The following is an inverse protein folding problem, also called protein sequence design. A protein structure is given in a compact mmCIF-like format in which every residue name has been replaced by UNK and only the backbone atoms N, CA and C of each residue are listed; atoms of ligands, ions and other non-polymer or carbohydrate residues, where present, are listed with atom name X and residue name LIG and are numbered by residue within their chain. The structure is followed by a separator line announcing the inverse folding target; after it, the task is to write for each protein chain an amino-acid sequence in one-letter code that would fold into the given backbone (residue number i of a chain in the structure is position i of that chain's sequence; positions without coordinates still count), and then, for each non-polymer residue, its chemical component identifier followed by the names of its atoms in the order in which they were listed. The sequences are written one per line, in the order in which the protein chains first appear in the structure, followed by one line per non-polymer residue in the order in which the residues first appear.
data_IF_265887233157
#
_entry.id   IF_265887233157
#
_cell.length_a   1.000
_cell.length_b   1.000
_cell.length_c   1.000
_cell.angle_alpha   90.00
_cell.angle_beta   90.00
_cell.angle_gamma   90.00
#
_symmetry.space_group_name_H-M   'P 1'
#
loop_
_entity.id
_entity.type
_entity.pdbx_description
1 polymer ?
#
# COMPACT_ATOMS: atom_id res chain seq x y z
N UNK A 1 -69.08 -72.90 24.68
CA UNK A 1 -69.84 -71.71 24.53
C UNK A 1 -69.27 -70.92 24.21
N UNK A 2 -70.11 -70.40 22.71
CA UNK A 2 -69.44 -69.74 21.33
C UNK A 2 -69.60 -68.32 21.29
N UNK A 3 -69.04 -67.58 21.24
CA UNK A 3 -69.04 -66.18 20.82
C UNK A 3 -69.49 -66.01 19.66
N UNK A 4 -70.09 -65.16 19.55
CA UNK A 4 -70.57 -65.11 17.63
C UNK A 4 -70.22 -63.97 17.44
N UNK A 5 -69.79 -63.78 16.29
CA UNK A 5 -68.29 -62.57 15.49
C UNK A 5 -70.13 -61.63 14.37
N UNK A 6 -70.13 -60.56 15.01
CA UNK A 6 -71.17 -59.93 13.93
C UNK A 6 -70.47 -58.97 13.62
N UNK A 7 -70.60 -59.09 11.96
CA UNK A 7 -70.06 -58.71 11.14
C UNK A 7 -71.36 -57.78 10.64
N UNK A 8 -70.91 -56.10 10.69
CA UNK A 8 -72.15 -54.88 9.99
C UNK A 8 -71.79 -54.81 8.34
N UNK A 9 -72.47 -55.70 7.60
CA UNK A 9 -72.11 -54.46 6.49
C UNK A 9 -73.17 -53.24 6.51
N UNK A 10 -72.73 -52.35 6.20
CA UNK A 10 -73.12 -51.23 5.75
C UNK A 10 -72.89 -50.48 3.81
N UNK A 11 -74.07 -50.74 3.27
CA UNK A 11 -74.10 -50.20 2.30
C UNK A 11 -74.10 -48.78 2.13
N UNK A 12 -73.52 -48.88 0.65
CA UNK A 12 -73.40 -47.19 -0.20
C UNK A 12 -74.25 -46.24 0.09
N UNK A 13 -73.72 -45.30 0.43
CA UNK A 13 -74.48 -43.57 -0.15
C UNK A 13 -73.35 -42.82 -0.49
N UNK A 14 -73.72 -43.21 -1.77
CA UNK A 14 -72.78 -42.16 -2.99
C UNK A 14 -73.34 -40.72 -3.05
N UNK A 15 -72.60 -39.78 -2.20
CA UNK A 15 -72.82 -38.16 -2.25
C UNK A 15 -71.35 -37.92 -3.24
N UNK A 16 -71.25 -37.71 -4.63
CA UNK A 16 -70.94 -36.88 -5.45
C UNK A 16 -70.95 -35.14 -5.46
N UNK A 17 -69.91 -35.13 -3.92
CA UNK A 17 -69.58 -33.90 -3.99
C UNK A 17 -68.10 -33.70 -4.86
N UNK A 18 -68.44 -33.18 -5.68
CA UNK A 18 -67.43 -32.52 -6.87
C UNK A 18 -66.50 -31.55 -5.83
N UNK A 19 -65.70 -32.20 -5.95
CA UNK A 19 -64.25 -30.98 -5.02
C UNK A 19 -64.44 -30.75 -6.25
N UNK A 20 -64.12 -29.20 -7.09
CA UNK A 20 -63.22 -28.33 -7.76
C UNK A 20 -61.85 -28.75 -6.97
N UNK A 21 -61.43 -29.43 -8.21
CA UNK A 21 -60.06 -29.33 -8.34
C UNK A 21 -59.93 -27.61 -8.50
N UNK A 22 -59.33 -26.99 -7.73
CA UNK A 22 -58.87 -25.21 -7.21
C UNK A 22 -57.35 -26.18 -7.76
N UNK A 23 -57.34 -25.54 -9.87
CA UNK A 23 -56.14 -25.30 -10.44
C UNK A 23 -55.42 -24.90 -9.20
N UNK A 24 -54.72 -25.39 -8.97
CA UNK A 24 -53.30 -24.66 -8.33
C UNK A 24 -52.93 -23.63 -9.32
N UNK A 25 -53.12 -22.26 -9.11
CA UNK A 25 -53.03 -21.28 -10.18
C UNK A 25 -51.25 -21.31 -10.10
N UNK A 26 -50.21 -21.74 -10.94
CA UNK A 26 -48.93 -22.38 -10.90
C UNK A 26 -48.44 -20.55 -10.74
N UNK A 27 -48.13 -20.57 -9.10
CA UNK A 27 -47.51 -19.41 -9.42
C UNK A 27 -46.28 -19.11 -10.39
N UNK A 28 -46.54 -18.37 -10.91
CA UNK A 28 -45.36 -18.08 -11.86
C UNK A 28 -44.52 -16.95 -11.62
N UNK A 29 -43.38 -17.49 -10.63
CA UNK A 29 -42.37 -16.05 -10.27
C UNK A 29 -41.95 -15.48 -11.66
N UNK A 30 -42.13 -14.29 -11.92
CA UNK A 30 -41.26 -13.81 -12.88
C UNK A 30 -40.21 -12.38 -12.33
N UNK A 31 -38.89 -12.36 -12.62
CA UNK A 31 -38.17 -11.97 -12.27
C UNK A 31 -38.55 -10.23 -12.90
N UNK A 32 -38.66 -9.06 -12.27
CA UNK A 32 -39.20 -7.69 -12.91
C UNK A 32 -38.20 -7.07 -13.06
N UNK A 33 -36.87 -7.03 -12.17
CA UNK A 33 -36.12 -6.27 -12.01
C UNK A 33 -34.95 -6.69 -10.98
N UNK A 34 -33.18 -6.19 -11.15
CA UNK A 34 -32.26 -6.43 -10.17
C UNK A 34 -31.51 -5.67 -10.06
N UNK A 35 -30.77 -5.77 -8.87
CA UNK A 35 -29.74 -4.66 -8.53
C UNK A 35 -28.28 -5.20 -7.93
N UNK A 36 -27.28 -5.58 -8.10
CA UNK A 36 -25.97 -5.75 -7.53
C UNK A 36 -25.30 -4.98 -7.04
N UNK A 37 -24.95 -5.13 -5.39
CA UNK A 37 -23.91 -3.82 -5.13
C UNK A 37 -22.36 -4.41 -5.80
N UNK A 38 -21.51 -2.94 -6.07
CA UNK A 38 -20.26 -3.02 -5.90
C UNK A 38 -19.53 -4.12 -5.10
N UNK A 39 -18.13 -5.11 -5.62
CA UNK A 39 -17.61 -5.50 -4.59
C UNK A 39 -17.68 -5.01 -2.99
N UNK A 40 -18.13 -5.46 -1.83
CA UNK A 40 -18.06 -5.25 -0.45
C UNK A 40 -16.81 -5.73 0.03
N UNK A 41 -15.58 -4.75 0.59
CA UNK A 41 -14.62 -5.34 1.55
C UNK A 41 -14.39 -5.16 2.56
N UNK A 42 -15.87 -5.04 3.32
CA UNK A 42 -15.96 -5.14 4.43
C UNK A 42 -15.78 -6.81 5.34
N UNK A 43 -16.43 -7.32 4.36
CA UNK A 43 -16.66 -8.56 5.30
C UNK A 43 -15.30 -9.78 4.37
N UNK A 44 -15.58 -10.92 4.96
CA UNK A 44 -14.18 -12.07 4.66
C UNK A 44 -15.72 -13.00 3.41
N UNK A 45 -14.91 -12.54 2.06
CA UNK A 45 -16.00 -13.49 1.42
C UNK A 45 -15.81 -14.93 1.18
N UNK A 46 -14.37 -15.16 1.73
CA UNK A 46 -14.69 -16.74 1.83
C UNK A 46 -14.94 -17.44 3.22
N UNK A 47 -15.75 -16.85 4.25
CA UNK A 47 -16.35 -17.16 5.03
C UNK A 47 -17.85 -16.86 4.83
N UNK A 48 -18.02 -16.13 4.60
CA UNK A 48 -19.18 -15.27 3.97
C UNK A 48 -20.63 -16.75 3.65
N UNK A 49 -21.98 -16.41 4.78
CA UNK A 49 -23.16 -17.44 3.99
C UNK A 49 -23.74 -16.64 2.82
N UNK A 50 -23.89 -17.50 2.57
CA UNK A 50 -25.15 -17.06 1.21
C UNK A 50 -26.24 -17.29 1.92
N UNK A 51 -27.13 -16.21 2.23
CA UNK A 51 -28.15 -15.91 2.82
C UNK A 51 -29.21 -14.96 2.27
N UNK A 52 -30.18 -15.38 3.18
CA UNK A 52 -31.67 -14.17 2.52
C UNK A 52 -31.50 -13.10 3.73
N UNK A 53 -31.47 -11.99 3.23
CA UNK A 53 -31.25 -10.86 4.42
C UNK A 53 -32.14 -10.11 4.52
N UNK A 54 -33.47 -9.70 3.78
CA UNK A 54 -34.78 -9.29 3.60
C UNK A 54 -35.46 -10.10 2.60
N UNK A 55 -36.56 -10.32 3.41
CA UNK A 55 -37.74 -10.66 2.28
C UNK A 55 -39.15 -9.66 2.23
N UNK A 56 -39.75 -9.22 1.32
CA UNK A 56 -40.75 -7.83 1.77
C UNK A 56 -41.46 -8.40 0.40
N UNK A 57 -42.89 -8.74 0.73
CA UNK A 57 -44.02 -8.71 -0.07
C UNK A 57 -45.23 -7.76 0.29
N UNK A 58 -45.41 -7.49 -1.43
CA UNK A 58 -46.39 -6.17 -1.22
C UNK A 58 -47.24 -5.86 -2.32
N UNK A 59 -48.51 -6.20 -2.34
CA UNK A 59 -49.21 -5.97 -3.47
C UNK A 59 -48.99 -6.97 -4.87
N UNK A 60 -49.18 -8.23 -4.79
CA UNK A 60 -48.87 -8.95 -6.23
C UNK A 60 -46.99 -9.22 -6.51
N UNK A 61 -46.22 -8.36 -5.74
CA UNK A 61 -44.84 -8.40 -5.92
C UNK A 61 -44.08 -8.67 -4.89
N UNK A 62 -43.12 -9.13 -4.58
CA UNK A 62 -42.25 -9.80 -3.59
C UNK A 62 -40.44 -8.92 -4.26
N UNK A 63 -40.15 -8.26 -2.54
CA UNK A 63 -38.25 -7.79 -3.35
C UNK A 63 -37.52 -8.77 -2.32
N UNK A 64 -36.56 -9.26 -3.00
CA UNK A 64 -35.49 -10.70 -2.47
C UNK A 64 -34.28 -9.77 -2.01
N UNK A 65 -33.60 -9.69 -0.77
CA UNK A 65 -32.62 -8.74 -1.13
C UNK A 65 -31.33 -10.69 -0.67
N UNK A 66 -30.34 -10.85 -1.01
CA UNK A 66 -29.53 -11.81 -0.53
C UNK A 66 -28.26 -11.49 -0.83
N UNK A 67 -27.85 -11.91 0.56
CA UNK A 67 -26.02 -11.64 0.55
C UNK A 67 -25.01 -12.74 -0.01
N UNK A 68 -24.13 -12.85 -0.74
CA UNK A 68 -23.53 -13.70 -0.94
C UNK A 68 -21.86 -13.74 -1.68
N UNK A 69 -21.32 -14.42 -1.65
CA UNK A 69 -20.22 -14.45 -2.39
C UNK A 69 -19.45 -15.03 -3.61
N UNK A 70 -19.22 -14.12 -4.51
CA UNK A 70 -18.34 -15.04 -5.90
C UNK A 70 -17.34 -14.33 -6.41
N UNK A 71 -16.68 -14.39 -7.49
CA UNK A 71 -15.56 -13.89 -7.83
C UNK A 71 -16.28 -12.76 -8.29
N UNK A 72 -14.70 -11.69 -7.87
CA UNK A 72 -14.52 -10.34 -8.48
C UNK A 72 -14.78 -9.94 -9.51
N UNK A 73 -14.71 -10.99 -10.47
CA UNK A 73 -14.71 -10.87 -12.26
C UNK A 73 -15.93 -11.35 -12.73
N UNK A 74 -16.93 -11.68 -11.82
CA UNK A 74 -18.45 -12.64 -12.39
C UNK A 74 -19.38 -11.71 -12.62
N UNK A 75 -19.92 -11.26 -14.05
CA UNK A 75 -21.03 -10.89 -14.38
C UNK A 75 -21.67 -11.58 -13.78
N UNK A 76 -22.78 -10.66 -12.77
CA UNK A 76 -24.09 -11.11 -11.80
C UNK A 76 -25.16 -10.81 -13.06
N UNK A 77 -25.98 -12.19 -13.61
CA UNK A 77 -26.96 -11.42 -14.35
C UNK A 77 -28.28 -12.93 -13.80
N UNK A 78 -28.78 -12.67 -12.58
CA UNK A 78 -29.66 -13.51 -11.78
C UNK A 78 -31.16 -13.96 -13.10
N UNK A 79 -31.05 -15.20 -12.96
CA UNK A 79 -32.80 -16.00 -13.44
C UNK A 79 -33.56 -16.41 -12.42
N UNK A 80 -34.69 -16.63 -12.63
CA UNK A 80 -35.79 -16.68 -11.78
C UNK A 80 -36.48 -17.89 -11.97
N UNK A 81 -36.71 -18.70 -11.46
CA UNK A 81 -37.29 -20.45 -12.03
C UNK A 81 -37.79 -21.02 -10.56
N UNK A 82 -39.17 -21.68 -11.05
CA UNK A 82 -40.24 -22.21 -10.16
C UNK A 82 -40.04 -23.91 -10.39
N UNK A 83 -39.26 -24.82 -9.61
CA UNK A 83 -39.24 -25.98 -9.27
C UNK A 83 -39.30 -26.45 -8.22
N UNK A 84 -41.05 -27.24 -8.30
CA UNK A 84 -41.61 -28.07 -7.17
C UNK A 84 -42.12 -27.10 -6.00
N UNK A 85 -42.21 -26.23 -6.22
CA UNK A 85 -42.73 -24.96 -5.18
C UNK A 85 -41.45 -24.21 -4.58
N UNK A 86 -40.38 -24.68 -4.76
CA UNK A 86 -39.28 -24.07 -4.56
C UNK A 86 -38.77 -23.10 -5.78
N UNK A 87 -38.16 -21.55 -5.19
CA UNK A 87 -37.43 -20.67 -5.93
C UNK A 87 -36.15 -20.94 -6.53
N UNK A 88 -35.70 -20.93 -7.64
CA UNK A 88 -34.41 -21.46 -7.82
C UNK A 88 -33.93 -20.03 -8.40
N UNK A 89 -32.55 -19.50 -8.27
CA UNK A 89 -32.05 -18.18 -8.80
C UNK A 89 -30.67 -18.72 -9.19
N UNK A 90 -30.18 -18.48 -10.42
CA UNK A 90 -28.97 -18.48 -11.17
C UNK A 90 -28.35 -17.43 -11.56
N UNK A 91 -26.92 -17.17 -10.39
CA UNK A 91 -26.46 -15.83 -11.28
C UNK A 91 -25.38 -16.21 -12.29
N UNK A 92 -25.34 -17.28 -12.91
CA UNK A 92 -24.67 -17.59 -13.80
C UNK A 92 -25.04 -17.64 -15.54
N UNK A 93 -24.41 -17.24 -16.36
CA UNK A 93 -25.30 -17.66 -17.48
C UNK A 93 -25.25 -18.88 -17.64
N UNK A 94 -26.28 -19.41 -18.60
CA UNK A 94 -25.95 -20.98 -18.99
C UNK A 94 -25.11 -21.00 -20.22
N UNK A 95 -23.63 -21.94 -19.75
CA UNK A 95 -23.37 -21.98 -20.78
C UNK A 95 -23.61 -23.01 -22.35
N UNK A 96 -24.29 -21.67 -23.30
CA UNK A 96 -24.65 -22.50 -24.05
C UNK A 96 -24.04 -22.02 -25.18
N UNK A 97 -23.19 -22.90 -25.62
CA UNK A 97 -22.55 -23.45 -26.66
C UNK A 97 -21.43 -23.07 -27.49
N UNK A 98 -21.54 -21.46 -27.45
CA UNK A 98 -20.52 -20.50 -28.17
C UNK A 98 -19.22 -20.33 -27.40
N UNK A 99 -18.33 -20.35 -28.32
CA UNK A 99 -16.99 -20.44 -27.91
C UNK A 99 -16.63 -18.78 -27.29
N UNK A 100 -16.86 -18.39 -26.33
CA UNK A 100 -16.41 -17.28 -25.42
C UNK A 100 -15.33 -17.56 -24.78
N UNK A 101 -14.69 -16.75 -25.32
CA UNK A 101 -13.38 -16.21 -24.47
C UNK A 101 -12.97 -16.62 -22.95
N UNK A 102 -12.13 -17.57 -22.60
CA UNK A 102 -11.68 -17.47 -21.41
C UNK A 102 -11.72 -16.16 -20.24
N UNK A 103 -13.08 -15.69 -19.89
CA UNK A 103 -12.66 -15.11 -18.91
C UNK A 103 -11.60 -15.05 -18.11
N UNK A 104 -10.85 -14.37 -18.22
CA UNK A 104 -9.62 -14.26 -17.33
C UNK A 104 -9.88 -14.55 -15.62
N UNK A 105 -9.13 -15.61 -15.43
CA UNK A 105 -9.39 -16.50 -14.11
C UNK A 105 -8.94 -15.47 -13.03
N UNK A 106 -9.65 -14.70 -12.49
CA UNK A 106 -9.47 -13.56 -11.16
C UNK A 106 -9.19 -14.33 -9.93
N UNK A 107 -8.63 -13.96 -9.56
CA UNK A 107 -8.17 -15.17 -8.13
C UNK A 107 -8.45 -13.61 -7.49
N UNK A 108 -9.91 -12.96 -7.50
CA UNK A 108 -10.46 -12.66 -6.35
C UNK A 108 -11.58 -12.72 -6.50
N UNK A 109 -12.25 -13.62 -4.56
CA UNK A 109 -13.75 -13.29 -4.04
C UNK A 109 -14.34 -12.21 -3.76
N UNK A 110 -15.35 -11.96 -3.63
CA UNK A 110 -15.74 -10.55 -3.53
C UNK A 110 -17.31 -10.84 -2.44
N UNK A 111 -17.61 -10.02 -1.62
CA UNK A 111 -19.14 -9.96 -1.17
C UNK A 111 -19.89 -9.17 -1.65
N UNK A 112 -21.10 -9.44 -2.08
CA UNK A 112 -22.48 -8.91 -2.94
C UNK A 112 -23.86 -8.84 -2.44
N UNK A 113 -24.59 -8.33 -2.47
CA UNK A 113 -25.50 -7.90 -1.88
C UNK A 113 -26.36 -7.71 -3.52
N UNK A 114 -27.20 -8.57 -3.74
CA UNK A 114 -28.60 -8.31 -4.67
C UNK A 114 -29.95 -7.99 -3.96
N UNK A 115 -30.41 -7.04 -5.15
CA UNK A 115 -31.92 -6.99 -5.18
C UNK A 115 -32.67 -7.11 -5.60
N UNK A 116 -33.59 -8.41 -5.77
CA UNK A 116 -34.31 -9.17 -6.21
C UNK A 116 -35.79 -8.37 -6.55
N UNK A 117 -36.27 -7.88 -7.64
CA UNK A 117 -38.14 -7.80 -7.51
C UNK A 117 -38.26 -8.85 -8.68
N UNK A 118 -39.62 -9.32 -8.00
CA UNK A 118 -40.15 -10.79 -7.91
C UNK A 118 -41.41 -10.51 -8.22
N UNK A 119 -42.07 -10.46 -9.56
CA UNK A 119 -43.54 -10.92 -9.46
C UNK A 119 -44.29 -12.07 -8.75
N UNK A 120 -45.23 -11.95 -8.19
CA UNK A 120 -45.73 -13.11 -7.26
C UNK A 120 -45.30 -12.84 -5.64
N UNK A 121 -45.85 -13.49 -4.95
CA UNK A 121 -45.63 -13.21 -3.59
C UNK A 121 -45.16 -14.29 -2.71
N UNK A 122 -44.01 -14.14 -2.50
CA UNK A 122 -43.37 -15.51 -2.15
C UNK A 122 -43.54 -15.79 -0.82
N UNK A 123 -44.03 -16.97 -0.36
CA UNK A 123 -44.80 -17.69 0.96
C UNK A 123 -43.24 -17.67 1.75
N UNK A 124 -43.48 -16.91 3.50
CA UNK A 124 -42.56 -17.44 4.24
C UNK A 124 -41.96 -18.33 4.57
N UNK A 125 -42.44 -19.42 4.16
CA UNK A 125 -41.73 -20.85 4.12
C UNK A 125 -41.25 -21.40 2.52
N UNK A 126 -41.36 -20.67 1.74
CA UNK A 126 -40.96 -21.25 0.62
C UNK A 126 -39.36 -21.54 0.65
N UNK A 127 -39.08 -22.74 -0.01
CA UNK A 127 -37.40 -22.98 -0.14
C UNK A 127 -36.47 -22.16 -0.79
N UNK A 128 -36.02 -21.28 -1.43
CA UNK A 128 -34.94 -20.69 -1.85
C UNK A 128 -33.64 -21.43 -2.35
N UNK A 129 -33.72 -21.12 -3.12
CA UNK A 129 -31.41 -22.03 -3.60
C UNK A 129 -30.95 -20.99 -4.66
N UNK A 130 -29.96 -20.98 -4.22
CA UNK A 130 -28.68 -19.84 -5.11
C UNK A 130 -27.89 -20.41 -5.50
N UNK A 131 -27.47 -20.76 -7.09
CA UNK A 131 -26.86 -21.71 -7.88
C UNK A 131 -26.99 -22.86 -7.23
N UNK A 132 -28.31 -23.74 -7.29
CA UNK A 132 -28.41 -25.03 -6.54
C UNK A 132 -28.46 -25.44 -4.98
N UNK A 133 -28.09 -23.95 -4.16
CA UNK A 133 -27.47 -24.31 -2.83
C UNK A 133 -28.90 -23.78 -2.19
N UNK A 134 -29.32 -24.26 -1.25
CA UNK A 134 -30.63 -23.83 -0.71
C UNK A 134 -30.19 -22.62 0.42
N UNK A 135 -30.70 -21.65 0.46
CA UNK A 135 -30.29 -20.12 1.46
C UNK A 135 -31.02 -19.83 2.33
N UNK A 136 -31.22 -19.34 3.62
CA UNK A 136 -32.17 -19.11 4.25
C UNK A 136 -31.90 -17.96 4.86
N UNK A 137 -33.14 -17.22 5.44
CA UNK A 137 -32.94 -15.87 6.37
C UNK A 137 -32.29 -16.22 7.46
N UNK A 138 -31.15 -15.14 7.74
CA UNK A 138 -30.29 -15.51 8.71
C UNK A 138 -29.88 -14.00 8.61
N UNK A 139 -29.78 -13.42 10.05
CA UNK A 139 -29.37 -11.86 10.48
C UNK A 139 -27.36 -12.16 10.71
N UNK A 140 -26.80 -13.58 10.83
CA UNK A 140 -25.90 -13.93 10.50
C UNK A 140 -25.40 -13.78 9.47
N UNK A 141 -23.88 -13.11 8.88
CA UNK A 141 -22.65 -12.81 8.12
C UNK A 141 -22.69 -13.91 7.76
N UNK A 142 -21.83 -14.69 9.01
CA UNK A 142 -21.09 -16.15 9.19
C UNK A 142 -21.48 -16.99 9.90
N UNK A 143 -21.30 -18.56 10.12
CA UNK A 143 -21.11 -19.03 10.01
C UNK A 143 -21.08 -19.02 11.81
N UNK A 144 -21.94 -19.31 13.09
CA UNK A 144 -21.68 -19.12 13.98
C UNK A 144 -21.04 -20.21 14.82
N UNK A 145 -20.06 -19.84 16.32
CA UNK A 145 -19.45 -20.16 17.04
C UNK A 145 -19.44 -20.04 18.15
N UNK A 146 -19.28 -20.71 19.48
CA UNK A 146 -19.29 -20.40 20.97
C UNK A 146 -18.11 -19.50 21.21
N UNK A 147 -18.52 -18.08 22.00
CA UNK A 147 -17.96 -17.34 22.06
C UNK A 147 -17.14 -18.17 23.54
N UNK A 148 -15.96 -17.23 23.01
CA UNK A 148 -14.65 -18.23 24.24
C UNK A 148 -13.86 -16.88 24.91
N UNK A 149 -13.14 -17.15 26.13
CA UNK A 149 -12.26 -15.92 26.37
C UNK A 149 -11.42 -16.88 27.44
N UNK A 150 -10.75 -15.87 27.86
CA UNK A 150 -9.58 -16.55 29.24
C UNK A 150 -9.46 -15.38 30.57
N UNK A 151 -9.12 -16.00 31.35
CA UNK A 151 -8.59 -14.73 32.23
C UNK A 151 -7.29 -14.59 32.78
N UNK A 152 -6.95 -13.38 32.67
CA UNK A 152 -5.14 -13.41 33.03
C UNK A 152 -4.96 -11.93 34.11
N UNK A 153 -4.81 -12.12 35.63
CA UNK A 153 -4.56 -11.10 36.46
C UNK A 153 -6.30 -10.34 37.06
N UNK A 154 -7.34 -11.21 36.95
CA UNK A 154 -9.01 -10.79 36.97
C UNK A 154 -9.42 -9.36 35.61
N UNK A 155 -8.85 -9.93 34.34
CA UNK A 155 -9.11 -9.41 33.27
C UNK A 155 -9.40 -10.00 31.93
N UNK A 156 -10.08 -10.17 31.93
CA UNK A 156 -10.52 -11.03 30.46
C UNK A 156 -9.82 -10.55 29.70
N UNK A 157 -9.29 -11.68 28.63
CA UNK A 157 -8.22 -12.50 27.22
C UNK A 157 -8.85 -12.44 26.79
N UNK A 158 -7.74 -12.94 25.22
CA UNK A 158 -8.19 -14.34 24.07
C UNK A 158 -9.49 -14.06 23.77
N UNK A 159 -10.56 -13.14 24.21
CA UNK A 159 -12.08 -13.14 23.73
C UNK A 159 -12.12 -13.53 21.92
N UNK A 160 -12.80 -14.31 21.46
CA UNK A 160 -13.52 -14.58 20.46
C UNK A 160 -14.60 -14.42 20.19
N UNK A 161 -15.27 -13.64 19.47
CA UNK A 161 -16.75 -13.25 19.34
C UNK A 161 -17.62 -14.78 18.22
N UNK A 162 -18.85 -14.58 18.83
CA UNK A 162 -19.70 -15.39 17.91
C UNK A 162 -19.16 -15.99 16.55
N UNK A 163 -18.44 -15.46 15.70
CA UNK A 163 -17.90 -15.20 14.66
C UNK A 163 -16.32 -15.80 14.50
N UNK A 164 -15.80 -16.42 15.97
CA UNK A 164 -14.71 -16.94 15.75
C UNK A 164 -13.61 -15.92 15.76
N UNK A 165 -14.03 -14.31 15.07
CA UNK A 165 -13.07 -13.27 15.21
C UNK A 165 -12.58 -12.86 16.57
N UNK A 166 -11.16 -12.78 16.88
CA UNK A 166 -10.48 -12.52 17.87
C UNK A 166 -10.60 -10.42 18.43
N UNK A 167 -11.33 -10.67 19.47
CA UNK A 167 -11.37 -9.23 20.25
C UNK A 167 -10.64 -8.65 21.18
N UNK A 168 -10.45 -7.53 21.47
CA UNK A 168 -9.94 -6.98 22.68
C UNK A 168 -8.23 -7.54 22.69
N UNK A 169 -8.43 -7.60 24.25
CA UNK A 169 -6.62 -8.42 24.26
C UNK A 169 -6.27 -9.56 24.00
N UNK A 170 -5.48 -10.08 23.06
CA UNK A 170 -4.96 -11.07 22.97
C UNK A 170 -3.34 -11.03 23.32
N UNK A 171 -3.18 -11.96 24.70
CA UNK A 171 -1.96 -12.69 24.98
C UNK A 171 -1.50 -13.85 24.98
N UNK A 172 -0.24 -13.78 24.38
CA UNK A 172 0.37 -15.38 24.34
C UNK A 172 1.36 -15.21 25.24
N UNK A 173 1.84 -16.58 25.80
CA UNK A 173 2.94 -16.56 27.34
C UNK A 173 3.94 -17.76 26.70
N UNK A 174 4.99 -16.97 26.95
CA UNK A 174 6.37 -17.74 26.76
C UNK A 174 6.36 -19.31 28.06
N UNK A 175 7.18 -20.05 28.05
CA UNK A 175 7.67 -21.21 28.82
C UNK A 175 7.74 -21.18 30.25
N UNK A 176 8.23 -19.89 30.85
CA UNK A 176 8.05 -19.54 32.29
C UNK A 176 6.78 -18.99 32.45
N UNK A 177 5.80 -18.68 31.84
CA UNK A 177 4.42 -17.83 32.21
C UNK A 177 4.61 -16.55 32.11
N UNK A 178 5.58 -15.98 31.55
CA UNK A 178 5.25 -14.64 31.31
C UNK A 178 5.23 -14.24 30.00
N UNK A 179 4.30 -12.93 29.45
CA UNK A 179 3.68 -12.23 28.31
C UNK A 179 5.22 -12.36 27.21
N UNK A 180 4.71 -13.24 25.73
CA UNK A 180 5.43 -12.89 25.24
C UNK A 180 5.60 -12.24 24.38
N UNK A 181 4.11 -12.34 23.88
CA UNK A 181 3.11 -11.15 22.79
C UNK A 181 1.53 -10.44 23.14
N UNK A 182 1.41 -9.08 23.20
CA UNK A 182 0.53 -8.82 24.20
C UNK A 182 -0.75 -7.98 22.33
N UNK A 183 -1.22 -8.81 21.68
CA UNK A 183 -1.91 -7.70 20.64
C UNK A 183 -3.11 -7.27 21.24
N UNK A 184 -4.17 -5.97 20.85
CA UNK A 184 -5.18 -5.44 20.57
C UNK A 184 -6.20 -5.66 19.35
N UNK A 185 -6.77 -6.04 19.32
CA UNK A 185 -7.91 -6.08 17.71
C UNK A 185 -9.10 -5.41 18.39
N UNK A 186 -9.95 -4.94 17.78
CA UNK A 186 -10.86 -3.75 17.28
C UNK A 186 -11.95 -5.28 18.61
N UNK A 187 -12.86 -4.15 19.30
CA UNK A 187 -14.43 -4.94 19.90
C UNK A 187 -15.23 -5.20 18.61
N UNK A 188 -15.75 -6.00 18.59
CA UNK A 188 -16.66 -6.70 17.84
C UNK A 188 -16.42 -6.67 16.30
N UNK A 189 -15.16 -7.05 16.11
CA UNK A 189 -15.07 -7.17 14.14
C UNK A 189 -15.47 -8.15 13.62
N UNK A 190 -16.51 -7.60 12.76
CA UNK A 190 -16.86 -7.77 11.62
C UNK A 190 -16.15 -8.11 9.98
N UNK A 191 -14.57 -7.87 10.20
CA UNK A 191 -13.75 -7.55 8.93
C UNK A 191 -13.54 -8.47 8.60
N UNK A 192 -12.86 -8.79 7.12
CA UNK A 192 -12.09 -9.62 6.90
C UNK A 192 -11.18 -10.32 7.16
N UNK A 193 -9.93 -9.50 7.89
CA UNK A 193 -9.29 -9.67 8.91
C UNK A 193 -9.03 -8.78 10.27
N UNK A 194 -9.26 -9.49 11.49
CA UNK A 194 -9.32 -8.70 12.69
C UNK A 194 -7.80 -7.69 12.33
N UNK A 195 -7.77 -6.70 11.59
CA UNK A 195 -6.85 -5.84 11.75
C UNK A 195 -6.58 -5.40 13.44
N UNK A 196 -5.16 -5.67 13.77
CA UNK A 196 -4.77 -5.27 14.87
C UNK A 196 -4.85 -4.16 15.13
N UNK A 197 -5.09 -3.36 16.10
CA UNK A 197 -5.04 -1.97 16.58
C UNK A 197 -3.63 -1.48 16.74
N UNK A 198 -3.02 -2.66 17.69
CA UNK A 198 -1.34 -2.62 17.94
C UNK A 198 -0.72 -3.85 18.56
N UNK A 199 0.23 -3.92 18.67
CA UNK A 199 0.65 -5.60 19.10
C UNK A 199 2.12 -5.15 20.03
N UNK A 200 2.43 -5.68 21.02
CA UNK A 200 4.04 -5.31 21.49
C UNK A 200 4.23 -6.86 21.59
N UNK A 201 5.61 -6.84 21.69
CA UNK A 201 6.32 -8.11 22.13
C UNK A 201 7.19 -7.91 23.55
N UNK A 202 7.52 -8.81 24.33
CA UNK A 202 8.15 -9.19 25.28
C UNK A 202 9.29 -9.80 25.76
N UNK A 203 10.51 -9.97 26.39
CA UNK A 203 11.61 -10.60 26.33
C UNK A 203 10.73 -11.49 27.58
N UNK A 204 11.64 -12.59 27.88
CA UNK A 204 11.83 -13.70 28.80
C UNK A 204 11.53 -12.75 30.48
N UNK A 205 12.18 -11.55 30.41
CA UNK A 205 12.37 -10.87 31.80
C UNK A 205 11.06 -9.97 31.81
N UNK A 206 9.98 -9.86 30.67
CA UNK A 206 9.01 -9.15 30.61
C UNK A 206 9.28 -7.69 29.91
N UNK A 207 10.75 -7.50 29.68
CA UNK A 207 10.70 -5.82 29.47
C UNK A 207 10.39 -6.05 27.85
N UNK A 208 9.85 -4.88 27.45
CA UNK A 208 8.85 -4.22 26.07
C UNK A 208 10.48 -4.29 25.10
N UNK A 209 10.23 -5.22 24.06
CA UNK A 209 11.52 -5.29 23.09
C UNK A 209 10.61 -4.79 21.74
N UNK A 210 9.46 -4.20 21.89
CA UNK A 210 8.60 -4.22 19.95
C UNK A 210 7.30 -3.54 20.09
N UNK A 211 7.20 -2.63 19.66
CA UNK A 211 5.40 -1.79 19.64
C UNK A 211 5.25 -1.86 18.36
N UNK A 212 4.38 -1.72 17.80
CA UNK A 212 3.84 -1.19 16.73
C UNK A 212 2.11 -1.00 16.53
N UNK A 213 1.97 0.01 15.95
CA UNK A 213 0.56 0.35 15.43
C UNK A 213 0.60 0.73 13.89
N UNK A 214 -0.38 1.24 13.19
CA UNK A 214 -0.87 1.92 12.38
C UNK A 214 0.18 2.93 11.88
N UNK A 215 0.03 4.23 12.99
CA UNK A 215 0.85 5.33 12.95
C UNK A 215 2.36 5.03 13.58
N UNK A 216 2.75 4.03 14.28
CA UNK A 216 3.87 4.06 14.87
C UNK A 216 4.81 2.94 15.08
N UNK A 217 6.02 2.68 15.19
CA UNK A 217 6.98 1.50 15.79
C UNK A 217 8.01 1.92 16.15
N UNK A 218 8.48 0.77 17.08
CA UNK A 218 9.37 1.12 18.12
C UNK A 218 9.93 -0.32 18.77
N UNK A 219 11.17 -0.11 18.85
CA UNK A 219 12.04 -1.30 19.37
C UNK A 219 12.75 -0.68 20.87
N UNK A 220 12.95 -1.78 21.37
CA UNK A 220 13.93 -1.98 22.73
C UNK A 220 14.73 -2.54 22.91
N UNK A 221 16.18 -2.75 23.87
CA UNK A 221 17.04 -3.62 23.91
C UNK A 221 16.23 -4.33 25.76
N UNK A 222 17.09 -5.37 25.94
CA UNK A 222 16.72 -5.93 26.68
C UNK A 222 16.75 -4.94 28.12
N UNK A 223 17.82 -3.70 28.55
CA UNK A 223 18.04 -2.84 29.31
C UNK A 223 16.57 -2.08 29.58
N UNK A 224 16.16 -1.81 28.58
CA UNK A 224 14.54 -0.75 28.20
C UNK A 224 15.26 -0.08 27.48
N UNK A 225 16.70 0.46 27.02
CA UNK A 225 16.53 1.05 25.81
C UNK A 225 16.16 1.84 24.71
N UNK A 226 15.29 2.73 24.26
CA UNK A 226 14.67 2.66 23.15
C UNK A 226 16.18 2.71 22.06
N UNK A 227 16.01 1.76 21.37
CA UNK A 227 17.05 1.38 19.73
C UNK A 227 16.37 2.51 18.68
N UNK A 228 15.27 2.33 18.17
CA UNK A 228 14.45 2.81 17.15
C UNK A 228 13.05 3.28 17.44
N UNK A 229 12.43 4.66 16.42
CA UNK A 229 11.19 4.67 16.61
C UNK A 229 10.97 5.33 14.92
N UNK A 230 9.85 4.85 14.63
CA UNK A 230 9.27 5.44 13.09
C UNK A 230 7.98 5.89 13.83
N UNK A 231 7.17 6.90 13.39
CA UNK A 231 6.04 7.88 13.54
C UNK A 231 5.48 8.22 12.37
N UNK A 232 4.38 7.71 11.96
CA UNK A 232 3.40 8.56 10.88
C UNK A 232 2.89 9.40 11.15
N UNK A 233 2.60 10.86 10.62
CA UNK A 233 1.51 11.81 11.10
C UNK A 233 1.19 12.42 10.06
N UNK A 234 0.03 13.24 9.63
CA UNK A 234 -0.93 13.76 8.60
C UNK A 234 -0.99 15.15 9.34
N UNK A 235 -0.47 16.60 8.12
CA UNK A 235 -0.84 17.64 8.27
C UNK A 235 -1.39 18.31 7.55
N UNK A 236 -2.83 18.17 7.08
CA UNK A 236 -3.76 18.17 5.70
C UNK A 236 -3.45 17.23 4.56
N UNK A 237 -3.70 17.45 3.49
CA UNK A 237 -2.91 16.13 2.31
C UNK A 237 -1.41 15.66 2.57
N UNK A 238 -0.59 16.50 3.20
CA UNK A 238 0.94 16.19 3.26
C UNK A 238 0.83 14.93 4.73
N UNK A 239 1.58 13.62 4.15
CA UNK A 239 2.13 13.27 5.20
C UNK A 239 3.54 12.81 5.30
N UNK A 240 4.01 12.54 7.04
CA UNK A 240 5.14 12.91 7.36
C UNK A 240 5.77 11.48 8.00
N UNK A 241 6.67 11.08 7.84
CA UNK A 241 7.48 10.27 8.46
C UNK A 241 8.85 10.65 9.00
N UNK A 242 8.88 10.28 10.51
CA UNK A 242 9.95 10.87 11.42
C UNK A 242 10.59 9.82 11.86
N UNK A 243 11.75 9.28 11.87
CA UNK A 243 12.47 7.79 12.13
C UNK A 243 13.74 8.62 13.15
N UNK A 244 14.03 7.45 14.18
CA UNK A 244 15.00 8.08 15.13
C UNK A 244 16.29 6.44 15.20
N UNK A 245 16.87 6.21 15.11
CA UNK A 245 17.35 5.18 15.64
C UNK A 245 18.76 5.78 16.54
N UNK A 246 19.45 4.79 17.67
CA UNK A 246 20.10 4.80 18.68
C UNK A 246 21.17 3.85 18.47
N UNK A 247 22.54 3.89 18.80
CA UNK A 247 23.40 3.73 18.89
C UNK A 247 23.29 2.76 19.91
N UNK A 248 23.94 1.48 21.10
CA UNK A 248 23.80 1.13 22.29
C UNK A 248 24.21 1.25 23.67
N UNK A 249 25.57 2.62 22.76
CA UNK A 249 25.84 3.71 24.17
C UNK A 249 24.55 4.83 24.19
N UNK A 250 23.55 4.62 23.39
CA UNK A 250 22.43 5.25 23.46
C UNK A 250 22.40 7.02 23.01
N UNK A 251 24.08 6.94 21.95
CA UNK A 251 24.03 8.13 21.55
C UNK A 251 23.37 8.00 19.90
N UNK A 252 22.65 9.31 19.62
CA UNK A 252 21.96 8.96 18.61
C UNK A 252 22.81 8.31 16.95
N UNK A 253 22.41 7.78 16.44
CA UNK A 253 22.80 7.02 15.38
C UNK A 253 22.22 7.50 13.86
N UNK A 254 20.44 7.65 13.83
CA UNK A 254 20.29 8.24 12.80
C UNK A 254 18.96 9.46 12.64
N UNK A 255 18.40 10.59 12.62
CA UNK A 255 17.41 11.20 12.41
C UNK A 255 16.79 11.30 10.89
N UNK A 256 15.92 11.32 10.74
CA UNK A 256 15.17 11.28 9.32
C UNK A 256 13.59 11.93 9.44
N UNK A 257 13.32 12.70 8.81
CA UNK A 257 12.05 13.47 8.49
C UNK A 257 11.88 13.14 7.10
N UNK A 258 10.84 12.14 6.71
CA UNK A 258 10.35 12.31 5.32
C UNK A 258 8.63 13.12 5.04
N UNK A 259 8.44 13.94 4.17
CA UNK A 259 7.58 14.10 3.70
C UNK A 259 6.89 13.42 2.36
N UNK A 260 5.27 13.19 2.26
CA UNK A 260 4.79 12.78 1.32
C UNK A 260 3.58 13.79 0.74
N UNK A 261 3.76 14.08 -0.26
CA UNK A 261 2.37 14.77 -0.92
C UNK A 261 1.97 14.45 -2.56
N UNK A 262 0.48 15.11 -2.49
CA UNK A 262 -0.05 14.89 -3.88
C UNK A 262 0.66 16.42 -4.54
N UNK A 263 1.24 15.83 -5.49
CA UNK A 263 1.74 16.95 -6.89
C UNK A 263 1.46 16.53 -7.86
N UNK A 264 0.60 17.39 -8.67
CA UNK A 264 0.89 17.41 -10.42
C UNK A 264 1.70 17.77 -11.60
N UNK A 265 2.28 16.79 -12.19
CA UNK A 265 3.28 16.91 -13.08
C UNK A 265 2.43 16.98 -14.37
N UNK A 266 2.82 17.98 -15.06
CA UNK A 266 2.50 18.71 -16.63
C UNK A 266 3.24 17.93 -17.48
N UNK A 267 2.87 17.68 -18.64
CA UNK A 267 3.91 17.43 -19.59
C UNK A 267 4.74 18.37 -20.41
N UNK A 268 5.79 18.13 -20.64
CA UNK A 268 6.96 19.84 -21.48
C UNK A 268 6.12 19.68 -22.94
N UNK A 269 5.74 18.61 -23.68
CA UNK A 269 5.38 18.60 -24.56
C UNK A 269 3.76 19.10 -24.99
N UNK A 270 2.88 18.55 -23.83
CA UNK A 270 1.37 19.15 -24.35
C UNK A 270 1.01 18.97 -22.60
N UNK A 271 0.83 20.51 -22.27
CA UNK A 271 0.60 20.98 -20.91
C UNK A 271 -1.24 20.69 -20.73
N UNK A 272 -1.80 20.10 -21.91
CA UNK A 272 -3.18 19.99 -21.40
C UNK A 272 -3.29 19.09 -20.45
N UNK A 273 -1.99 17.74 -20.73
CA UNK A 273 -1.95 16.48 -20.06
C UNK A 273 -1.34 16.91 -18.88
N UNK A 274 -1.74 16.19 -17.81
CA UNK A 274 -1.57 16.17 -16.31
C UNK A 274 -1.71 15.02 -15.61
N UNK A 275 -0.92 14.63 -14.51
CA UNK A 275 -0.85 13.15 -14.37
C UNK A 275 -0.70 13.90 -12.21
N UNK A 276 -1.72 13.63 -11.72
CA UNK A 276 -1.56 13.37 -10.15
C UNK A 276 -0.78 12.51 -9.98
N UNK A 277 0.31 12.82 -8.87
CA UNK A 277 1.46 11.67 -8.13
C UNK A 277 1.52 11.89 -6.96
N UNK A 278 2.06 10.95 -6.20
CA UNK A 278 2.21 11.29 -4.79
C UNK A 278 4.03 11.18 -5.03
N UNK A 279 4.79 12.49 -4.10
CA UNK A 279 5.79 12.68 -4.59
C UNK A 279 6.79 12.81 -3.00
N UNK A 280 7.73 12.31 -2.88
CA UNK A 280 8.40 11.64 -1.18
C UNK A 280 9.63 12.68 -1.58
N UNK A 281 9.82 13.20 -0.20
CA UNK A 281 10.97 14.19 -0.02
C UNK A 281 11.78 14.29 1.40
N UNK A 282 12.67 13.93 1.58
CA UNK A 282 13.11 14.43 2.41
C UNK A 282 13.51 15.75 3.02
N UNK A 283 12.69 16.03 4.11
CA UNK A 283 13.49 16.96 4.68
C UNK A 283 14.35 17.30 5.51
N UNK A 284 14.57 16.21 6.38
CA UNK A 284 16.53 16.24 6.96
C UNK A 284 16.49 14.58 6.85
N UNK A 285 17.72 14.45 6.55
CA UNK A 285 18.55 13.43 7.26
C UNK A 285 20.03 13.62 7.72
N UNK A 286 19.61 13.26 9.09
CA UNK A 286 20.77 13.30 10.06
C UNK A 286 21.95 11.91 10.48
N UNK A 287 22.94 11.75 10.19
CA UNK A 287 23.33 10.36 10.41
C UNK A 287 24.62 10.80 11.16
N UNK A 288 24.94 9.94 12.31
CA UNK A 288 25.82 10.45 13.62
C UNK A 288 26.91 9.14 13.49
N UNK A 289 28.06 9.28 13.90
CA UNK A 289 29.23 8.64 14.43
C UNK A 289 28.66 7.71 15.97
N UNK A 290 29.42 6.70 16.23
CA UNK A 290 29.20 6.38 17.85
C UNK A 290 29.21 7.36 18.81
N UNK A 291 30.16 8.19 18.86
CA UNK A 291 31.43 9.14 18.99
C UNK A 291 30.31 10.68 19.72
N UNK A 292 28.41 10.76 18.67
CA UNK A 292 27.91 11.56 18.51
C UNK A 292 28.34 12.54 17.20
N UNK A 293 29.53 12.73 17.08
CA UNK A 293 29.74 13.60 15.86
C UNK A 293 28.90 13.40 14.37
N UNK A 294 28.27 14.00 13.46
CA UNK A 294 28.12 14.13 12.76
C UNK A 294 28.65 13.19 11.43
N UNK A 295 28.04 12.51 10.79
CA UNK A 295 28.67 11.60 9.53
C UNK A 295 28.23 12.19 8.42
N UNK A 296 26.76 12.55 8.37
CA UNK A 296 25.94 13.06 7.11
C UNK A 296 24.68 14.02 7.50
N UNK A 297 24.53 14.68 6.80
CA UNK A 297 23.42 15.94 7.21
C UNK A 297 22.93 15.77 5.17
N UNK A 298 21.57 15.65 5.01
CA UNK A 298 21.19 16.09 3.82
C UNK A 298 19.76 17.05 3.79
N UNK A 299 19.95 17.98 3.57
CA UNK A 299 18.70 19.15 3.93
C UNK A 299 18.37 19.37 2.91
N UNK A 300 17.21 19.44 1.85
CA UNK A 300 16.61 19.54 1.06
C UNK A 300 17.26 18.82 -0.42
N UNK A 301 17.99 19.53 -0.98
CA UNK A 301 19.06 19.58 -2.48
C UNK A 301 20.80 19.54 -1.92
N UNK A 302 21.06 19.90 -0.62
CA UNK A 302 22.28 19.65 0.20
C UNK A 302 22.78 18.60 0.69
N UNK A 303 24.20 18.37 0.93
CA UNK A 303 24.19 17.00 1.25
C UNK A 303 25.74 17.10 2.02
N UNK A 304 25.84 17.05 2.90
CA UNK A 304 27.30 17.19 3.92
C UNK A 304 27.91 15.65 4.71
N UNK A 305 29.14 15.66 4.21
CA UNK A 305 29.49 14.51 5.22
C UNK A 305 31.23 14.94 5.82
N UNK A 306 30.89 13.99 6.86
CA UNK A 306 32.28 14.51 7.99
C UNK A 306 33.08 13.41 7.96
N UNK A 307 34.00 13.52 8.25
CA UNK A 307 34.75 12.50 8.93
C UNK A 307 34.91 12.15 10.52
N UNK A 308 35.28 11.02 10.98
CA UNK A 308 35.00 10.66 12.02
C UNK A 308 35.94 11.85 13.09
N UNK A 309 36.78 12.36 12.79
CA UNK A 309 37.57 13.41 13.59
C UNK A 309 36.56 15.11 13.50
N UNK A 310 35.84 15.34 12.92
CA UNK A 310 34.91 16.11 12.57
C UNK A 310 35.04 17.18 11.36
N UNK A 311 36.73 16.63 10.79
CA UNK A 311 36.35 17.65 9.00
C UNK A 311 35.51 17.33 8.47
N UNK A 312 35.31 18.13 7.53
CA UNK A 312 34.31 18.35 6.49
C UNK A 312 34.82 16.90 5.22
N UNK A 313 34.38 16.40 4.72
CA UNK A 313 34.38 14.95 4.11
C UNK A 313 34.14 15.45 2.62
N UNK A 314 33.09 15.94 2.58
CA UNK A 314 32.10 15.97 1.02
C UNK A 314 30.94 16.99 1.22
N UNK A 315 30.93 18.05 0.50
CA UNK A 315 29.85 18.85 0.69
C UNK A 315 29.33 18.91 -1.16
N UNK A 316 27.60 18.40 -1.27
CA UNK A 316 26.91 18.36 -2.35
C UNK A 316 26.20 19.20 -2.52
N UNK A 317 25.41 20.37 -3.93
CA UNK A 317 24.74 20.59 -4.16
C UNK A 317 23.84 20.43 -5.32
N UNK A 318 22.42 20.94 -5.51
CA UNK A 318 22.11 20.11 -7.05
C UNK A 318 22.80 20.16 -8.61
N UNK A 319 23.93 21.04 -8.32
CA UNK A 319 24.63 21.29 -9.27
C UNK A 319 26.39 21.32 -9.09
N UNK A 320 26.81 20.32 -8.47
CA UNK A 320 28.27 20.23 -7.78
C UNK A 320 27.98 19.66 -7.00
N UNK A 321 29.73 19.50 -6.49
CA UNK A 321 30.46 18.72 -5.40
C UNK A 321 31.59 19.42 -4.77
N UNK A 322 32.24 19.05 -3.54
CA UNK A 322 33.29 19.78 -3.20
C UNK A 322 33.82 18.10 -2.39
N UNK A 323 35.16 17.79 -2.28
CA UNK A 323 35.20 17.07 -1.54
C UNK A 323 36.56 17.62 -0.92
N UNK A 324 37.16 16.94 0.20
CA UNK A 324 38.37 17.28 1.14
C UNK A 324 39.16 16.17 2.08
N UNK A 325 40.31 16.21 1.79
CA UNK A 325 40.98 15.53 2.67
C UNK A 325 40.78 15.11 4.08
N UNK A 326 41.14 14.17 5.08
CA UNK A 326 41.31 14.59 6.52
C UNK A 326 42.05 16.06 6.92
N UNK A 327 42.71 16.73 6.30
CA UNK A 327 43.56 17.63 6.58
C UNK A 327 42.32 18.95 6.59
N UNK A 328 41.56 18.41 6.24
CA UNK A 328 40.82 20.52 5.92
C UNK A 328 40.70 20.80 4.32
N UNK A 329 41.87 20.14 4.20
CA UNK A 329 42.40 21.33 2.39
C UNK A 329 41.04 20.34 1.32
N UNK A 330 41.10 21.03 0.67
CA UNK A 330 40.09 20.96 -0.47
C UNK A 330 40.54 19.63 -1.75
N UNK A 331 40.14 18.69 -1.91
CA UNK A 331 40.65 17.42 -2.62
C UNK A 331 40.49 17.96 -4.29
N UNK A 332 39.05 18.22 -4.22
CA UNK A 332 37.73 18.31 -5.78
C UNK A 332 37.19 19.22 -5.67
N UNK A 333 36.69 20.01 -6.58
CA UNK A 333 35.60 20.19 -6.98
C UNK A 333 34.88 19.75 -8.67
N UNK A 334 33.60 19.77 -8.31
CA UNK A 334 32.76 20.02 -9.28
C UNK A 334 31.31 20.48 -9.64
N UNK A 335 31.07 20.64 -11.07
CA UNK A 335 29.98 22.10 -10.87
C UNK A 335 29.97 21.46 -12.14
N UNK A 336 28.12 21.19 -12.67
CA UNK A 336 27.24 21.03 -13.72
C UNK A 336 26.57 22.28 -13.65
N UNK A 337 26.53 22.70 -15.05
CA UNK A 337 25.44 23.84 -15.43
C UNK A 337 24.42 23.72 -16.90
N UNK A 338 23.90 24.50 -17.35
CA UNK A 338 22.57 23.87 -18.19
C UNK A 338 22.70 25.61 -19.04
N UNK A 339 22.90 25.54 -19.89
CA UNK A 339 22.73 26.98 -20.68
C UNK A 339 22.03 26.87 -21.65
N UNK A 340 20.88 27.93 -21.57
CA UNK A 340 19.87 28.23 -22.69
C UNK A 340 20.07 28.24 -23.93
N UNK A 341 19.81 27.38 -24.72
CA UNK A 341 19.93 27.53 -26.23
C UNK A 341 19.08 28.75 -26.76
N UNK A 342 19.08 28.93 -28.23
CA UNK A 342 18.40 30.10 -28.45
C UNK A 342 16.80 28.95 -28.70
N UNK A 343 15.71 30.03 -29.09
CA UNK A 343 14.51 29.56 -29.11
C UNK A 343 14.58 28.62 -29.46
N UNK A 344 14.00 27.41 -29.61
CA UNK A 344 13.97 25.92 -29.99
C UNK A 344 15.46 24.85 -29.81
N UNK A 345 16.55 25.48 -29.23
CA UNK A 345 17.44 24.38 -29.48
C UNK A 345 17.49 24.33 -27.79
N UNK A 346 18.44 22.83 -27.76
CA UNK A 346 18.33 22.25 -26.39
C UNK A 346 18.98 22.73 -25.41
N UNK A 347 19.11 22.50 -24.21
CA UNK A 347 20.33 23.06 -23.25
C UNK A 347 21.29 22.43 -23.41
N UNK A 348 22.67 23.25 -23.81
CA UNK A 348 24.16 22.62 -23.93
C UNK A 348 24.58 22.05 -22.25
N UNK A 349 24.47 20.86 -21.45
CA UNK A 349 25.04 20.82 -20.58
C UNK A 349 26.40 20.29 -20.71
N UNK A 350 26.59 21.48 -19.27
CA UNK A 350 28.61 21.86 -18.91
C UNK A 350 28.83 21.27 -17.67
N UNK A 351 30.45 20.33 -17.86
CA UNK A 351 31.15 19.85 -16.06
C UNK A 351 32.00 20.42 -16.29
N UNK A 352 32.52 20.85 -15.28
CA UNK A 352 33.85 21.29 -14.73
C UNK A 352 34.32 20.84 -13.39
N UNK A 353 35.48 19.95 -13.75
CA UNK A 353 36.02 19.96 -12.48
C UNK A 353 37.58 19.90 -12.37
N UNK A 354 37.82 20.17 -10.79
CA UNK A 354 39.17 21.01 -10.48
C UNK A 354 39.66 19.88 -9.24
N UNK A 355 40.77 19.60 -9.36
CA UNK A 355 41.91 19.01 -8.31
C UNK A 355 42.82 19.49 -8.34
N UNK A 356 42.93 19.59 -6.75
CA UNK A 356 43.64 19.93 -5.81
C UNK A 356 45.12 18.89 -5.24
N UNK A 357 46.22 19.76 -5.34
CA UNK A 357 47.09 18.78 -4.01
C UNK A 357 47.15 19.01 -3.18
N UNK A 358 47.77 18.51 -1.76
CA UNK A 358 48.39 18.67 -0.61
C UNK A 358 48.11 19.80 -0.05
N UNK A 359 49.13 20.79 -0.71
CA UNK A 359 49.07 22.44 -0.73
C UNK A 359 48.23 23.04 -0.81
N UNK A 360 46.90 22.57 -1.23
CA UNK A 360 45.73 23.00 -1.78
C UNK A 360 46.09 24.09 -3.38
N UNK A 361 46.90 23.66 -4.20
CA UNK A 361 47.36 24.00 -5.32
C UNK A 361 46.58 23.32 -6.59
N UNK A 362 46.28 23.99 -7.56
CA UNK A 362 45.39 23.31 -8.64
C UNK A 362 46.42 22.52 -9.26
N UNK A 363 46.03 21.40 -9.34
CA UNK A 363 46.59 20.26 -10.01
C UNK A 363 46.43 19.75 -11.50
N UNK A 364 44.76 19.82 -11.88
CA UNK A 364 44.24 19.87 -13.21
C UNK A 364 42.89 20.65 -12.85
N UNK A 365 42.39 20.80 -14.58
CA UNK A 365 41.16 21.38 -14.55
C UNK A 365 40.76 20.72 -15.87
N UNK A 366 39.45 19.50 -15.35
CA UNK A 366 38.91 19.26 -16.74
C UNK A 366 37.43 19.57 -17.02
N UNK A 367 37.06 20.12 -18.55
CA UNK A 367 35.53 20.55 -18.63
C UNK A 367 35.00 19.72 -19.85
N UNK A 368 34.03 19.60 -19.94
CA UNK A 368 33.40 19.01 -21.24
C UNK A 368 31.88 19.67 -21.22
N UNK A 369 31.85 20.27 -22.54
CA UNK A 369 30.53 20.74 -22.67
C UNK A 369 29.99 19.18 -23.37
N UNK A 370 28.72 18.87 -23.16
CA UNK A 370 27.63 18.02 -23.57
C UNK A 370 27.24 18.38 -24.92
N UNK A 371 27.84 18.81 -25.93
CA UNK A 371 26.69 19.54 -26.67
C UNK A 371 27.08 18.44 -28.11
N UNK A 372 26.85 16.83 -28.12
CA UNK A 372 26.43 15.94 -28.66
C UNK A 372 25.09 15.76 -29.28
N UNK A 373 24.89 16.26 -30.32
CA UNK A 373 23.51 15.13 -30.89
C UNK A 373 23.67 13.90 -30.74
N UNK A 374 22.89 12.63 -30.73
CA UNK A 374 23.21 11.49 -30.65
C UNK A 374 22.71 11.27 -32.11
N UNK A 375 23.66 11.87 -33.13
CA UNK A 375 23.97 11.03 -34.52
C UNK A 375 24.42 10.04 -34.82
N UNK A 376 24.11 8.70 -34.24
CA UNK A 376 24.85 7.11 -34.92
C UNK A 376 25.76 7.10 -34.18
N UNK A 377 25.85 6.15 -33.15
CA UNK A 377 26.94 5.00 -32.43
C UNK A 377 28.10 6.01 -31.97
N UNK A 378 28.45 7.11 -31.66
CA UNK A 378 29.89 7.51 -31.49
C UNK A 378 29.12 8.54 -30.19
N UNK A 379 29.63 8.55 -28.89
CA UNK A 379 29.44 9.37 -28.07
C UNK A 379 30.63 10.46 -28.30
N UNK A 380 30.93 11.27 -28.75
CA UNK A 380 32.51 11.93 -29.05
C UNK A 380 32.27 12.54 -27.87
N UNK A 381 32.56 12.46 -26.80
CA UNK A 381 32.52 13.17 -25.38
C UNK A 381 33.90 14.28 -25.43
N UNK A 382 33.75 15.22 -26.22
CA UNK A 382 35.03 16.40 -26.06
C UNK A 382 35.48 16.60 -24.52
N UNK A 383 36.30 16.53 -24.35
CA UNK A 383 37.27 16.68 -22.84
C UNK A 383 38.49 17.64 -23.22
N UNK A 384 38.78 18.69 -22.40
CA UNK A 384 39.50 19.45 -22.41
C UNK A 384 40.15 19.49 -20.60
N UNK A 385 41.30 18.93 -21.03
CA UNK A 385 42.06 19.10 -19.80
C UNK A 385 43.43 19.89 -19.86
N UNK A 386 43.58 20.86 -18.60
CA UNK A 386 44.73 21.82 -17.73
C UNK A 386 45.44 21.34 -16.80
N UNK A 387 46.34 21.26 -16.79
CA UNK A 387 47.18 20.19 -15.58
C UNK A 387 48.49 21.78 -15.32
N UNK A 388 48.86 21.45 -14.14
CA UNK A 388 49.82 22.17 -13.39
C UNK A 388 51.13 21.24 -12.69
N UNK A 389 52.06 21.40 -13.01
CA UNK A 389 53.44 20.97 -12.20
C UNK A 389 53.03 21.48 -10.90
N UNK A 390 54.22 21.09 -9.59
CA UNK A 390 54.34 21.51 -8.61
C UNK A 390 54.65 22.62 -8.49
N UNK A 391 55.63 23.12 -9.40
CA UNK A 391 55.47 25.02 -9.46
C UNK A 391 54.83 25.64 -9.92
N UNK A 392 53.54 25.68 -10.32
CA UNK A 392 52.70 26.29 -10.83
C UNK A 392 52.46 26.28 -12.04
N UNK A 393 53.41 25.56 -12.78
CA UNK A 393 53.48 25.63 -14.29
C UNK A 393 52.14 24.72 -15.24
N UNK A 394 52.39 25.66 -16.08
CA UNK A 394 50.67 24.62 -16.73
C UNK A 394 51.83 23.54 -17.95
N UNK A 395 51.42 22.73 -17.70
CA UNK A 395 52.62 21.66 -18.50
C UNK A 395 51.67 20.90 -18.99
N UNK A 396 50.00 21.52 -19.32
CA UNK A 396 49.34 20.38 -20.42
C UNK A 396 47.74 21.79 -20.60
N UNK A 397 47.57 21.66 -21.92
CA UNK A 397 46.53 22.75 -22.24
C UNK A 397 45.83 21.44 -23.47
N UNK A 398 45.10 22.20 -23.73
CA UNK A 398 43.95 21.39 -24.80
C UNK A 398 44.29 22.02 -25.88
N UNK A 399 44.70 20.96 -27.03
CA UNK A 399 45.04 21.69 -28.32
C UNK A 399 43.60 22.24 -28.74
N UNK A 400 43.41 23.47 -29.74
CA UNK A 400 42.14 23.83 -30.03
C UNK A 400 41.20 24.28 -29.20
N UNK A 401 41.40 24.97 -28.31
CA UNK A 401 40.76 25.55 -27.45
C UNK A 401 40.88 27.39 -27.73
N UNK A 402 39.69 27.30 -28.25
CA UNK A 402 39.75 29.44 -28.53
C UNK A 402 38.81 30.06 -27.70
N UNK A 403 38.37 29.58 -26.57
CA UNK A 403 37.24 30.30 -26.07
C UNK A 403 37.68 31.13 -24.98
N UNK A 404 37.04 31.75 -23.99
CA UNK A 404 37.42 32.42 -22.98
C UNK A 404 37.37 30.84 -22.02
N UNK A 405 38.39 31.31 -20.78
CA UNK A 405 38.43 29.99 -19.95
C UNK A 405 37.38 29.25 -19.33
N UNK A 406 36.25 28.07 -19.45
CA UNK A 406 35.27 27.92 -18.72
C UNK A 406 35.21 28.45 -16.95
N UNK A 407 36.36 28.55 -16.49
CA UNK A 407 36.19 28.51 -14.75
C UNK A 407 36.07 29.97 -14.73
N UNK A 408 36.41 31.05 -15.71
CA UNK A 408 36.42 32.75 -15.39
C UNK A 408 35.17 33.12 -14.80
N UNK A 409 34.16 32.18 -15.27
CA UNK A 409 33.08 33.05 -14.79
C UNK A 409 32.83 31.94 -13.45
N UNK A 410 33.06 31.20 -12.69
CA UNK A 410 33.12 30.63 -11.82
C UNK A 410 33.86 31.61 -10.50
N UNK A 411 33.10 33.24 -9.56
CA UNK A 411 33.86 33.26 -8.92
C UNK A 411 34.44 32.53 -7.30
N UNK A 412 34.47 31.22 -7.49
CA UNK A 412 35.14 30.12 -6.41
C UNK A 412 36.54 29.96 -6.65
N UNK A 413 36.48 29.67 -8.06
CA UNK A 413 37.26 29.17 -8.88
C UNK A 413 38.52 30.06 -8.92
N UNK A 414 38.02 31.36 -9.60
CA UNK A 414 38.67 32.47 -10.02
C UNK A 414 39.71 33.02 -8.49
N UNK A 415 38.89 33.02 -7.66
CA UNK A 415 39.67 33.57 -5.95
C UNK A 415 40.83 32.47 -5.62
N UNK A 416 40.84 31.09 -6.49
CA UNK A 416 41.82 29.96 -5.99
C UNK A 416 42.86 29.86 -6.78
N UNK A 417 42.86 30.62 -7.95
CA UNK A 417 43.41 31.20 -9.15
C UNK A 417 44.85 31.83 -8.80
N UNK A 418 46.41 31.80 -8.86
CA UNK A 418 47.04 32.88 -8.29
C UNK A 418 46.92 33.65 -9.71
N UNK A 419 46.72 34.97 -9.35
CA UNK A 419 46.99 35.80 -10.05
C UNK A 419 47.74 35.89 -11.49
N UNK A 420 47.02 35.03 -12.54
CA UNK A 420 47.76 34.99 -13.68
C UNK A 420 46.85 36.18 -14.53
N UNK A 421 47.88 37.23 -15.06
CA UNK A 421 47.14 38.26 -15.96
C UNK A 421 46.80 36.74 -17.16
N UNK A 422 45.64 36.86 -17.21
CA UNK A 422 45.32 36.03 -18.62
C UNK A 422 44.55 37.24 -19.49
N UNK A 423 46.00 37.57 -20.05
CA UNK A 423 45.92 38.37 -20.92
C UNK A 423 45.20 37.29 -22.48
#
# INVERSE_FOLDING_TARGET
MTKAVFIFFCFCGYSLTGFAQDREASTSYELLDWKVSKCEDIYNPYRLLNRIKEQKVSSGNSILSIHFSENCCAEIQPRVETVNDSLIISTSLPNEDDEVEVVAECDCRCSFTMELQIRGELLENQAIYLNDRKIEYSEDFYKTVPVSSSSYQGQEINRTNKYGHREGRWLTFNKAGGIEMEILYPESSLLKKGERIWWKKYSESGMLLFYTSPDSTARWNERGDLLSEIVNYQKGDTTFQRRNRWHENLSIHLRWLERAYLTTIGSERDTAVTMEIIENEYVYREEYYETGQPSLLKVRDTTFRWFPNGDLEELRYPNGRQKFYKTGQLESQFREWKEKGKKGQWHSEHQLSVLFDAENQIKMISYSPSDVQPTSEVMDLTLYVWQWDKFKNLISDPPNWEGPYPWSSIESIVNLLPEYELE
#
